data_IF_187627270590
#
_entry.id   IF_187627270590
#
_cell.length_a   1.000
_cell.length_b   1.000
_cell.length_c   1.000
_cell.angle_alpha   90.00
_cell.angle_beta   90.00
_cell.angle_gamma   90.00
#
_symmetry.space_group_name_H-M   'P 1'
#
loop_
_entity.id
_entity.type
_entity.pdbx_description
1 polymer ?
#
# COMPACT_ATOMS: atom_id res chain seq x y z
N UNK A 1 -22.33 27.40 -25.50
CA UNK A 1 -22.52 25.79 -25.50
C UNK A 1 -21.96 24.76 -25.65
N UNK A 2 -20.16 25.14 -24.11
CA UNK A 2 -18.75 24.50 -24.17
C UNK A 2 -19.27 23.57 -22.36
N UNK A 3 -19.71 23.96 -22.13
CA UNK A 3 -20.29 23.84 -20.69
C UNK A 3 -21.06 22.34 -20.32
N UNK A 4 -22.31 22.37 -20.95
CA UNK A 4 -23.19 21.14 -20.89
C UNK A 4 -22.44 19.86 -21.42
N UNK A 5 -21.58 19.75 -22.21
CA UNK A 5 -21.14 18.89 -22.93
C UNK A 5 -20.06 18.23 -21.97
N UNK A 6 -19.49 18.91 -21.05
CA UNK A 6 -18.26 18.05 -20.54
C UNK A 6 -19.04 18.34 -19.12
N UNK A 7 -20.20 18.40 -18.77
CA UNK A 7 -21.16 18.14 -17.26
C UNK A 7 -21.61 16.65 -18.16
N UNK A 8 -22.26 16.10 -19.60
CA UNK A 8 -22.46 14.62 -19.71
C UNK A 8 -20.89 14.12 -19.79
N UNK A 9 -19.73 14.53 -20.43
CA UNK A 9 -18.91 13.53 -20.05
C UNK A 9 -17.85 13.19 -18.79
N UNK A 10 -18.50 14.18 -17.37
CA UNK A 10 -17.98 14.27 -16.08
C UNK A 10 -19.12 13.30 -15.22
N UNK A 11 -20.26 13.01 -15.67
CA UNK A 11 -21.40 12.53 -15.07
C UNK A 11 -20.85 10.61 -15.03
N UNK A 12 -20.75 9.76 -15.96
CA UNK A 12 -19.89 8.67 -16.38
C UNK A 12 -18.83 8.20 -15.07
N UNK A 13 -17.82 9.58 -15.22
CA UNK A 13 -16.66 8.92 -13.81
C UNK A 13 -17.36 8.78 -12.66
N UNK A 14 -18.36 9.69 -12.21
CA UNK A 14 -18.80 9.19 -10.68
C UNK A 14 -19.84 7.77 -10.77
N UNK A 15 -20.56 7.69 -12.18
CA UNK A 15 -20.99 6.69 -11.18
C UNK A 15 -20.20 5.01 -11.47
N UNK A 16 -19.33 5.26 -12.51
CA UNK A 16 -18.23 4.29 -12.29
C UNK A 16 -17.31 4.08 -10.95
N UNK A 17 -16.93 5.57 -10.81
CA UNK A 17 -16.01 5.45 -8.96
C UNK A 17 -17.48 4.98 -8.01
N UNK A 18 -18.43 4.92 -8.17
CA UNK A 18 -19.50 5.00 -6.73
C UNK A 18 -19.57 3.22 -6.83
N UNK A 19 -19.92 2.58 -8.54
CA UNK A 19 -20.09 1.41 -8.75
C UNK A 19 -18.74 0.48 -8.49
N UNK A 20 -17.72 1.17 -8.31
CA UNK A 20 -16.40 0.36 -8.01
C UNK A 20 -16.26 0.34 -6.28
N UNK A 21 -17.00 2.02 -5.84
CA UNK A 21 -16.64 1.65 -4.53
C UNK A 21 -17.52 0.58 -3.82
N UNK A 22 -18.70 0.30 -4.39
CA UNK A 22 -19.87 -0.99 -4.15
C UNK A 22 -19.56 -1.99 -3.89
N UNK A 23 -19.00 -2.24 -5.02
CA UNK A 23 -18.14 -3.54 -5.65
C UNK A 23 -16.49 -3.67 -4.73
N UNK A 24 -16.27 -2.74 -3.92
CA UNK A 24 -15.21 -2.95 -3.09
C UNK A 24 -15.67 -3.19 -1.60
N UNK A 25 -16.88 -2.40 -1.24
CA UNK A 25 -17.99 -2.41 0.07
C UNK A 25 -18.14 -4.00 0.13
N UNK A 26 -18.76 -4.78 -1.15
CA UNK A 26 -19.75 -5.70 -1.23
C UNK A 26 -18.53 -7.01 -1.57
N UNK A 27 -17.82 -6.76 -2.02
CA UNK A 27 -17.04 -8.19 -3.06
C UNK A 27 -15.81 -8.50 -2.54
N UNK A 28 -14.81 -7.09 -2.46
CA UNK A 28 -13.41 -7.19 -1.78
C UNK A 28 -13.48 -6.96 -0.18
N UNK A 29 -12.95 -8.04 0.51
CA UNK A 29 -12.64 -8.29 1.57
C UNK A 29 -11.66 -7.21 2.07
N UNK A 30 -10.81 -6.83 0.95
CA UNK A 30 -9.77 -5.84 1.79
C UNK A 30 -10.21 -4.44 2.26
N UNK A 31 -11.83 -3.91 2.14
CA UNK A 31 -11.90 -2.86 2.70
C UNK A 31 -12.69 -3.38 3.81
N UNK A 32 -13.17 -4.41 4.72
CA UNK A 32 -13.91 -5.19 5.92
C UNK A 32 -12.90 -4.91 7.27
N UNK A 33 -13.65 -4.99 8.03
CA UNK A 33 -13.23 -5.53 9.03
C UNK A 33 -11.62 -5.76 9.54
N UNK A 34 -10.97 -6.84 8.37
CA UNK A 34 -9.84 -7.08 8.31
C UNK A 34 -8.59 -5.88 8.39
N UNK A 35 -8.99 -4.45 8.51
CA UNK A 35 -7.82 -3.15 9.17
C UNK A 35 -7.40 -3.95 10.56
N UNK A 36 -8.19 -4.94 11.00
CA UNK A 36 -7.97 -5.13 12.87
C UNK A 36 -6.98 -6.21 12.65
N UNK A 37 -6.31 -6.65 11.18
CA UNK A 37 -5.29 -7.97 10.78
C UNK A 37 -4.14 -7.27 10.55
N UNK A 38 -3.91 -5.69 10.27
CA UNK A 38 -2.70 -5.58 10.09
C UNK A 38 -2.56 -4.25 11.13
N UNK A 39 -2.13 -4.12 12.73
CA UNK A 39 -1.96 -3.10 13.26
C UNK A 39 -0.69 -2.66 13.14
N UNK A 40 0.23 -3.20 12.88
CA UNK A 40 1.56 -2.95 12.75
C UNK A 40 1.69 -2.21 10.87
N UNK A 41 0.69 -2.36 10.00
CA UNK A 41 0.91 -1.99 8.43
C UNK A 41 0.79 -2.80 7.72
N UNK A 42 0.85 -3.03 6.31
CA UNK A 42 1.35 -3.88 5.46
C UNK A 42 3.00 -4.39 5.56
N UNK A 43 4.00 -3.67 5.85
CA UNK A 43 5.43 -3.55 6.02
C UNK A 43 5.51 -4.18 7.49
N UNK A 44 6.04 -5.28 7.20
CA UNK A 44 6.96 -6.03 8.26
C UNK A 44 8.28 -5.60 8.85
N UNK A 45 9.24 -5.27 7.28
CA UNK A 45 10.37 -5.05 7.99
C UNK A 45 10.63 -2.91 8.20
N UNK A 46 11.70 -2.91 8.74
CA UNK A 46 12.38 -1.83 8.85
C UNK A 46 13.90 -1.73 8.78
N UNK A 47 14.07 -0.80 7.67
CA UNK A 47 12.80 0.38 6.56
C UNK A 47 11.88 -0.58 6.13
N UNK A 48 11.15 0.05 5.35
CA UNK A 48 9.74 -0.65 4.47
C UNK A 48 10.17 -1.23 3.36
N UNK A 49 9.75 -2.24 3.15
CA UNK A 49 10.38 -2.67 1.39
C UNK A 49 10.39 -1.36 0.56
N UNK A 50 9.41 -0.30 0.28
CA UNK A 50 9.56 0.22 -0.76
C UNK A 50 10.99 1.89 -0.53
N UNK A 51 11.49 1.82 1.05
CA UNK A 51 12.41 2.34 1.69
C UNK A 51 13.47 1.77 1.37
N UNK A 52 13.94 0.48 1.66
CA UNK A 52 14.83 -0.25 1.39
C UNK A 52 15.09 -0.35 -0.04
N UNK A 53 13.87 -1.02 -1.12
CA UNK A 53 13.93 -0.33 -2.71
C UNK A 53 14.84 0.58 -2.91
N UNK A 54 14.09 1.68 -2.60
CA UNK A 54 14.88 3.56 -3.03
C UNK A 54 16.07 3.19 -2.67
N UNK A 55 16.66 2.95 -1.11
CA UNK A 55 18.24 2.37 -0.79
C UNK A 55 18.79 1.27 -1.39
N UNK A 56 18.70 0.67 -1.73
CA UNK A 56 19.55 -0.18 -2.63
C UNK A 56 19.50 0.03 -3.99
N UNK A 57 18.29 0.04 -4.81
CA UNK A 57 18.46 0.38 -6.06
C UNK A 57 19.26 2.11 -6.44
N UNK A 58 19.77 3.14 -5.20
CA UNK A 58 20.38 4.64 -4.81
C UNK A 58 21.54 3.50 -5.29
N UNK A 59 22.25 2.80 -4.09
CA UNK A 59 23.82 2.35 -3.98
C UNK A 59 23.92 1.16 -4.93
N UNK A 60 23.43 0.34 -5.65
CA UNK A 60 23.52 -0.62 -6.29
C UNK A 60 23.41 -0.92 -7.67
N UNK A 61 21.97 -0.09 -7.99
CA UNK A 61 21.17 0.32 -9.78
C UNK A 61 20.01 -0.84 -9.09
N UNK A 62 19.61 -0.48 -10.56
CA UNK A 62 18.23 -1.07 -10.79
C UNK A 62 19.15 -3.27 -11.10
N UNK A 63 19.65 -3.26 -11.80
CA UNK A 63 20.31 -4.87 -11.45
C UNK A 63 20.74 -5.41 -10.60
N UNK A 64 21.63 -4.97 -9.71
CA UNK A 64 22.10 -5.21 -8.77
C UNK A 64 21.21 -5.06 -7.33
N UNK A 65 20.03 -4.22 -7.24
CA UNK A 65 19.28 -4.41 -6.53
C UNK A 65 17.97 -4.75 -6.77
N UNK A 66 17.47 -4.92 -7.94
CA UNK A 66 16.36 -5.74 -8.23
C UNK A 66 16.37 -6.91 -7.24
N UNK A 67 17.22 -7.81 -7.52
CA UNK A 67 17.32 -9.41 -6.46
C UNK A 67 16.90 -9.31 -5.53
N UNK A 68 17.43 -8.05 -4.87
CA UNK A 68 17.70 -7.78 -3.37
C UNK A 68 16.12 -7.49 -2.63
N UNK A 69 15.56 -6.22 -3.82
CA UNK A 69 14.05 -5.78 -3.12
C UNK A 69 13.38 -7.08 -3.47
N UNK A 70 13.23 -7.86 -4.41
CA UNK A 70 12.16 -9.03 -4.69
C UNK A 70 12.43 -9.92 -3.47
N UNK A 71 13.76 -10.46 -3.39
CA UNK A 71 13.95 -11.56 -1.89
C UNK A 71 13.15 -10.96 -1.05
N UNK A 72 13.30 -9.33 -0.35
CA UNK A 72 12.70 -8.94 0.45
C UNK A 72 10.94 -8.67 0.48
N UNK A 73 10.73 -8.68 -0.95
CA UNK A 73 9.15 -8.36 -0.90
C UNK A 73 8.44 -10.05 -0.50
N UNK A 74 9.20 -11.04 -0.91
CA UNK A 74 8.67 -12.11 -1.04
C UNK A 74 8.42 -12.76 0.56
N UNK A 75 9.56 -12.51 1.38
CA UNK A 75 9.52 -12.43 2.77
C UNK A 75 8.77 -11.75 3.35
N UNK A 76 7.74 -10.72 2.95
CA UNK A 76 6.91 -9.59 3.66
C UNK A 76 5.61 -10.41 3.29
N UNK A 77 5.21 -11.39 4.21
CA UNK A 77 4.07 -11.69 4.07
C UNK A 77 3.23 -11.57 5.31
N UNK A 78 1.79 -11.53 5.52
CA UNK A 78 1.05 -11.41 6.86
C UNK A 78 0.86 -12.45 7.53
N UNK A 79 1.74 -13.77 7.68
CA UNK A 79 2.77 -14.58 8.70
C UNK A 79 3.82 -14.60 8.74
N UNK A 80 4.58 -13.45 8.54
CA UNK A 80 6.22 -13.33 9.36
C UNK A 80 5.03 -12.44 10.47
N UNK A 81 6.67 -12.54 11.68
CA UNK A 81 6.38 -12.06 12.69
C UNK A 81 6.82 -10.59 12.37
N UNK A 82 6.45 -8.59 12.39
CA UNK A 82 7.15 -7.82 12.52
C UNK A 82 8.00 -7.92 13.24
N UNK A 83 8.96 -7.33 12.33
CA UNK A 83 10.55 -6.73 12.96
C UNK A 83 10.43 -5.29 14.06
N UNK A 84 11.18 -6.18 15.28
CA UNK A 84 11.02 -5.45 16.92
C UNK A 84 11.19 -4.06 16.23
N UNK A 85 12.00 -3.88 15.28
CA UNK A 85 12.31 -2.11 15.34
C UNK A 85 10.94 -1.47 14.17
N UNK A 86 10.70 -2.30 13.81
CA UNK A 86 9.16 -1.92 12.84
C UNK A 86 8.11 -1.56 14.11
N UNK A 87 7.99 -2.32 14.98
CA UNK A 87 6.85 -2.06 16.06
C UNK A 87 7.52 -0.87 16.79
N UNK A 88 8.56 -0.77 17.33
CA UNK A 88 9.60 0.19 17.80
C UNK A 88 9.45 2.01 16.77
N UNK A 89 9.05 1.86 15.85
CA UNK A 89 8.91 2.96 14.72
C UNK A 89 7.45 3.27 14.55
N UNK A 90 6.95 2.59 14.61
CA UNK A 90 4.92 2.64 15.19
C UNK A 90 4.70 3.02 16.32
N UNK A 91 5.05 2.65 17.63
CA UNK A 91 5.24 2.71 19.04
C UNK A 91 5.38 4.50 19.22
N UNK A 92 6.77 4.55 18.29
CA UNK A 92 7.13 6.19 18.27
C UNK A 92 6.41 7.01 17.62
N UNK A 93 5.60 6.75 16.45
CA UNK A 93 5.25 7.92 15.59
C UNK A 93 3.55 8.14 16.62
N UNK A 94 2.85 6.81 17.13
CA UNK A 94 1.78 6.96 17.89
C UNK A 94 2.04 8.13 19.22
N UNK A 95 3.16 8.05 19.96
CA UNK A 95 3.74 9.34 20.90
C UNK A 95 3.72 10.41 20.40
N UNK A 96 3.32 10.98 19.33
CA UNK A 96 3.90 12.10 18.47
C UNK A 96 2.54 12.74 18.72
#
# INVERSE_FOLDING_TARGET
>A
MRNVLRHIRLIPRKSIMYLIGLYQATLSPDHGQLKSMYPYGFCRHQPTCSEYGKQVIADRGMIGGMPLLIKRLLSCHPWTTPSEKRILAILKRNAQ
#
